data_IF_267990338311
#
_entry.id   IF_267990338311
#
_cell.length_a   1.000
_cell.length_b   1.000
_cell.length_c   1.000
_cell.angle_alpha   90.00
_cell.angle_beta   90.00
_cell.angle_gamma   90.00
#
_symmetry.space_group_name_H-M   'P 1'
#
loop_
_entity.id
_entity.type
_entity.pdbx_description
1 polymer ?
#
# COMPACT_ATOMS: atom_id res chain seq x y z
N UNK A 1 0.17 4.39 3.99
CA UNK A 1 -0.16 3.08 3.56
C UNK A 1 0.46 1.90 4.60
N UNK A 2 0.17 1.03 5.35
CA UNK A 2 0.98 0.06 6.00
C UNK A 2 0.50 -1.36 5.86
N UNK A 3 1.00 -2.46 6.29
CA UNK A 3 0.23 -3.80 6.52
C UNK A 3 -0.13 -3.98 7.98
N UNK A 4 -0.62 -2.84 8.91
CA UNK A 4 -0.49 -2.56 9.95
C UNK A 4 0.44 -3.06 10.94
N UNK A 5 1.45 -3.42 10.81
CA UNK A 5 3.01 -3.51 11.92
C UNK A 5 2.93 -2.36 11.99
N UNK A 6 2.98 -2.05 13.96
CA UNK A 6 2.72 -0.60 14.42
C UNK A 6 4.26 0.34 14.29
N UNK A 7 4.91 -0.88 14.41
CA UNK A 7 6.46 -0.34 14.51
C UNK A 7 6.76 0.85 12.91
N UNK A 8 6.55 -0.01 11.98
CA UNK A 8 6.67 0.67 10.94
C UNK A 8 5.19 1.55 10.51
N UNK A 9 4.30 1.38 10.67
CA UNK A 9 2.93 2.56 10.59
C UNK A 9 3.16 3.14 11.35
N UNK A 10 4.06 3.77 12.47
CA UNK A 10 4.47 4.66 13.48
C UNK A 10 5.44 5.95 12.69
N UNK A 11 6.06 5.02 11.88
CA UNK A 11 7.39 5.89 11.06
C UNK A 11 6.73 6.91 9.69
N UNK A 12 5.50 6.17 8.72
CA UNK A 12 4.41 6.73 7.96
C UNK A 12 3.58 8.23 9.03
N UNK A 13 3.07 7.98 10.15
CA UNK A 13 2.47 8.78 11.15
C UNK A 13 3.28 9.68 11.23
N UNK A 14 4.43 9.52 11.91
CA UNK A 14 5.32 10.73 11.96
C UNK A 14 6.00 11.41 10.95
N UNK A 15 5.88 10.99 9.76
CA UNK A 15 6.55 11.64 8.74
C UNK A 15 5.06 12.32 8.26
N UNK A 16 3.96 11.81 8.38
CA UNK A 16 2.69 13.04 7.94
C UNK A 16 2.35 14.22 8.90
N UNK A 17 2.65 13.43 10.20
CA UNK A 17 2.66 15.00 11.47
C UNK A 17 3.67 16.08 11.16
N UNK A 18 5.22 15.61 10.64
CA UNK A 18 6.28 16.29 10.40
C UNK A 18 5.64 17.42 9.10
N UNK A 19 4.71 17.03 8.72
CA UNK A 19 4.34 17.32 7.16
C UNK A 19 3.29 18.39 7.33
N UNK A 20 2.89 18.15 8.69
CA UNK A 20 1.53 18.71 8.93
C UNK A 20 0.16 18.36 7.99
N UNK A 21 0.65 17.35 7.76
CA UNK A 21 -0.95 16.34 7.16
C UNK A 21 -1.78 15.41 7.91
N UNK A 22 -2.73 15.61 7.62
CA UNK A 22 -3.67 14.53 8.05
C UNK A 22 -3.99 13.31 7.29
N UNK A 23 -3.45 11.94 7.55
CA UNK A 23 -3.30 10.98 7.08
C UNK A 23 -4.88 9.71 6.53
N UNK A 24 -5.22 9.65 5.87
CA UNK A 24 -6.02 8.46 5.64
C UNK A 24 -5.30 7.64 5.61
N UNK A 25 -5.39 6.59 6.63
CA UNK A 25 -4.62 4.89 6.74
C UNK A 25 -5.31 4.37 6.67
N UNK A 26 -4.75 3.77 5.15
CA UNK A 26 -5.30 2.18 4.58
C UNK A 26 -4.13 1.49 5.07
N UNK A 27 -4.60 0.17 5.93
CA UNK A 27 -4.19 -0.40 6.01
C UNK A 27 -4.14 -1.90 4.94
N UNK A 28 -2.99 -2.49 4.20
CA UNK A 28 -3.68 -4.10 3.24
C UNK A 28 -2.99 -4.99 3.19
N UNK A 29 -3.61 -6.04 3.05
CA UNK A 29 -3.33 -7.16 3.30
C UNK A 29 -2.94 -7.89 1.94
N UNK A 30 -1.97 -8.89 1.45
CA UNK A 30 -1.95 -9.53 -0.12
C UNK A 30 -2.47 -10.49 0.19
N UNK A 31 -3.54 -11.24 -0.31
CA UNK A 31 -4.20 -12.73 -0.53
C UNK A 31 -3.28 -13.43 -0.91
N UNK A 32 -2.89 -15.02 -0.48
CA UNK A 32 -2.27 -15.61 -1.40
C UNK A 32 -2.37 -15.68 -2.71
N UNK A 33 -1.58 -16.32 -4.04
CA UNK A 33 -0.25 -16.29 -3.46
C UNK A 33 0.90 -14.83 -3.67
N UNK A 34 0.10 -13.99 -3.48
CA UNK A 34 0.72 -12.50 -4.24
C UNK A 34 1.53 -12.02 -2.39
N UNK A 35 0.94 -12.28 -1.17
CA UNK A 35 1.61 -11.74 -0.59
C UNK A 35 2.80 -12.98 -0.54
N UNK A 36 2.87 -14.04 -0.85
CA UNK A 36 4.02 -14.87 -0.58
C UNK A 36 5.12 -14.82 -1.66
N UNK A 37 4.99 -13.99 -2.77
CA UNK A 37 5.59 -13.89 -3.96
C UNK A 37 6.70 -12.49 -3.72
N UNK A 38 8.11 -12.38 -3.81
CA UNK A 38 8.80 -11.01 -3.99
C UNK A 38 7.83 -10.13 -4.60
N UNK A 39 8.45 -8.67 -4.18
CA UNK A 39 7.54 -7.95 -4.88
C UNK A 39 8.05 -7.36 -6.52
N UNK A 40 9.26 -7.64 -6.35
CA UNK A 40 9.63 -7.59 -7.95
C UNK A 40 8.95 -8.88 -8.91
N UNK A 41 8.70 -9.81 -8.88
CA UNK A 41 7.36 -10.42 -9.37
C UNK A 41 6.24 -9.81 -9.24
N UNK A 42 5.38 -9.76 -8.48
CA UNK A 42 4.24 -9.79 -8.34
C UNK A 42 3.92 -8.41 -8.94
N UNK A 43 4.77 -6.87 -9.21
CA UNK A 43 4.73 -5.32 -9.23
C UNK A 43 5.11 -5.24 -11.01
N UNK A 44 5.93 -6.17 -11.17
CA UNK A 44 6.90 -6.12 -13.26
C UNK A 44 6.03 -7.17 -13.59
N UNK A 45 5.57 -8.40 -13.36
CA UNK A 45 4.91 -9.21 -14.39
C UNK A 45 3.53 -9.30 -14.01
N UNK A 46 2.65 -8.66 -13.06
CA UNK A 46 1.22 -8.41 -13.25
C UNK A 46 0.53 -7.25 -12.75
N UNK A 47 -0.13 -6.94 -13.44
CA UNK A 47 -0.87 -5.99 -13.11
C UNK A 47 -1.99 -5.93 -11.75
N UNK A 48 -1.43 -7.32 -11.06
CA UNK A 48 -2.51 -7.54 -10.14
C UNK A 48 -1.84 -7.20 -8.71
N UNK A 49 -1.19 -6.25 -8.49
CA UNK A 49 -0.88 -5.59 -7.11
C UNK A 49 -2.11 -5.52 -6.07
N UNK A 50 -3.23 -4.75 -7.14
CA UNK A 50 -4.57 -4.26 -7.02
C UNK A 50 -5.52 -5.55 -6.63
N UNK A 51 -5.26 -6.42 -7.46
CA UNK A 51 -6.66 -7.65 -7.75
C UNK A 51 -6.08 -8.81 -6.68
N UNK A 52 -4.60 -8.76 -6.24
CA UNK A 52 -3.99 -9.12 -4.69
C UNK A 52 -4.46 -8.74 -3.55
N UNK A 53 -5.08 -7.53 -3.14
CA UNK A 53 -5.58 -7.11 -2.07
C UNK A 53 -6.98 -8.04 -2.06
N UNK A 54 -7.32 -8.01 -0.37
CA UNK A 54 -8.55 -8.85 -0.06
C UNK A 54 -9.38 -7.78 -0.30
N UNK A 55 -10.78 -7.85 -0.11
CA UNK A 55 -11.97 -7.27 -0.89
C UNK A 55 -12.39 -6.23 0.14
N UNK A 56 -11.79 -6.49 1.54
CA UNK A 56 -12.42 -5.64 2.64
C UNK A 56 -11.16 -3.99 2.41
N UNK A 57 -10.23 -4.62 2.41
CA UNK A 57 -8.80 -3.85 2.08
C UNK A 57 -8.80 -3.03 0.87
N UNK A 58 -9.49 -3.36 -0.11
CA UNK A 58 -9.07 -3.20 -1.63
C UNK A 58 -10.19 -1.55 -1.57
N UNK A 59 -11.47 -2.19 -0.37
CA UNK A 59 -12.00 -0.74 -0.42
C UNK A 59 -11.37 0.45 0.41
N UNK A 60 -11.75 1.41 -1.14
CA UNK A 60 -11.00 3.09 -0.85
C UNK A 60 -9.48 2.88 -1.09
N UNK A 61 -8.91 2.14 -2.15
CA UNK A 61 -8.10 1.41 -3.07
C UNK A 61 -8.16 1.88 -4.13
N UNK A 62 -8.76 2.95 -4.38
CA UNK A 62 -9.58 2.81 -6.00
C UNK A 62 -9.43 4.80 -6.02
N UNK A 63 -9.20 4.95 -7.81
CA UNK A 63 -9.08 6.12 -8.45
C UNK A 63 -10.29 7.09 -7.39
N UNK A 64 -10.55 8.73 -7.53
CA UNK A 64 -8.94 9.30 -7.70
C UNK A 64 -7.67 9.07 -6.73
N UNK A 65 -6.77 8.30 -7.25
CA UNK A 65 -5.45 8.81 -6.04
C UNK A 65 -4.87 10.04 -5.58
N UNK A 66 -4.34 9.96 -4.44
CA UNK A 66 -4.17 11.14 -3.35
C UNK A 66 -2.70 11.96 -4.75
N UNK A 67 -2.58 12.79 -3.96
CA UNK A 67 -1.13 13.69 -4.28
C UNK A 67 0.00 12.95 -3.69
N UNK A 68 -0.43 12.57 -2.50
CA UNK A 68 0.90 11.97 -1.21
C UNK A 68 0.00 10.71 -1.25
N UNK A 69 1.18 9.34 -1.00
CA UNK A 69 1.23 8.39 -0.86
C UNK A 69 2.57 7.96 0.09
N UNK A 70 2.04 8.14 1.40
CA UNK A 70 3.47 7.59 2.40
C UNK A 70 3.25 5.87 2.56
N UNK A 71 3.90 5.24 2.13
CA UNK A 71 3.94 3.61 2.11
C UNK A 71 4.87 3.48 2.81
N UNK A 72 4.87 2.58 3.96
CA UNK A 72 6.05 1.08 4.53
C UNK A 72 6.12 -0.18 4.25
N UNK A 73 6.72 -1.03 4.61
CA UNK A 73 6.95 -2.36 4.05
C UNK A 73 7.12 -2.99 2.97
N UNK A 74 7.53 -4.37 2.83
CA UNK A 74 7.57 -4.66 1.60
C UNK A 74 5.89 -4.67 0.65
N UNK A 75 5.36 -5.71 1.79
CA UNK A 75 3.86 -6.01 0.95
C UNK A 75 3.12 -4.07 0.35
N UNK A 76 3.55 -3.18 0.52
CA UNK A 76 3.05 -1.97 -0.26
C UNK A 76 4.05 -1.63 -1.09
N UNK A 77 4.48 -1.77 -1.52
CA UNK A 77 5.89 -1.42 -2.67
C UNK A 77 4.93 -1.91 -4.14
N UNK A 78 4.30 -2.89 -4.38
CA UNK A 78 3.60 -3.44 -5.30
C UNK A 78 2.45 -2.60 -5.53
N UNK A 79 1.83 -2.37 -4.70
CA UNK A 79 0.55 -1.43 -4.40
C UNK A 79 0.94 0.01 -4.64
N UNK A 80 1.69 0.57 -4.36
CA UNK A 80 2.38 1.70 -4.28
C UNK A 80 2.60 2.44 -5.92
N UNK A 81 3.77 1.45 -6.43
CA UNK A 81 3.93 1.29 -7.79
C UNK A 81 2.69 1.02 -8.68
N UNK A 82 1.69 0.71 -8.69
CA UNK A 82 0.58 0.67 -9.19
C UNK A 82 -0.46 1.05 -9.03
N UNK A 83 -0.13 2.50 -7.98
CA UNK A 83 -0.93 3.98 -7.86
C UNK A 83 -0.44 4.55 -8.45
N UNK A 84 1.01 4.52 -8.34
CA UNK A 84 1.80 5.84 -9.51
C UNK A 84 1.90 5.57 -10.87
N UNK A 85 1.41 4.70 -11.44
CA UNK A 85 1.39 4.58 -12.83
C UNK A 85 -0.03 4.65 -13.74
N UNK A 86 -1.10 4.86 -12.67
CA UNK A 86 -2.32 4.76 -13.15
C UNK A 86 -2.29 6.77 -13.29
#
# INVERSE_FOLDING_TARGET
>A
MSDGAAGMENQCLGLAERLGLVPDIKRIALRAPWGWLPPAIGARRFAAPLAGIGDRQAAGLVPPWPDLLIATGRRTVGVSVAIRRQ
#
